data_IF_056004349025
#
_entry.id   IF_056004349025
#
_cell.length_a   1.000
_cell.length_b   1.000
_cell.length_c   1.000
_cell.angle_alpha   90.00
_cell.angle_beta   90.00
_cell.angle_gamma   90.00
#
_symmetry.space_group_name_H-M   'P 1'
#
loop_
_entity.id
_entity.type
_entity.pdbx_description
1 polymer ?
#
# COMPACT_ATOMS: atom_id res chain seq x y z
N UNK A 1 15.31 -6.51 -29.69
CA UNK A 1 13.91 -5.74 -29.38
C UNK A 1 12.91 -6.70 -28.96
N UNK A 2 12.79 -8.09 -29.65
CA UNK A 2 11.65 -8.97 -29.67
C UNK A 2 12.16 -9.71 -27.85
N UNK A 3 13.47 -9.90 -27.75
CA UNK A 3 13.32 -10.13 -25.99
C UNK A 3 13.32 -9.43 -25.10
N UNK A 4 13.49 -8.51 -25.43
CA UNK A 4 12.38 -7.38 -24.12
C UNK A 4 10.97 -7.19 -24.33
N UNK A 5 10.33 -7.51 -25.22
CA UNK A 5 9.02 -7.51 -25.35
C UNK A 5 8.36 -8.76 -24.56
N UNK A 6 9.08 -9.90 -25.07
CA UNK A 6 8.84 -11.34 -24.50
C UNK A 6 8.94 -11.15 -22.88
N UNK A 7 10.22 -10.40 -22.69
CA UNK A 7 9.96 -10.31 -21.30
C UNK A 7 9.01 -9.42 -20.24
N UNK A 8 9.17 -8.42 -21.35
CA UNK A 8 7.29 -7.40 -20.61
C UNK A 8 6.47 -8.21 -20.80
N UNK A 9 6.10 -8.83 -21.61
CA UNK A 9 4.83 -9.53 -21.69
C UNK A 9 4.76 -10.52 -20.78
N UNK A 10 5.81 -11.29 -20.10
CA UNK A 10 6.15 -12.36 -19.09
C UNK A 10 5.38 -11.67 -17.64
N UNK A 11 6.38 -10.91 -17.84
CA UNK A 11 6.30 -9.37 -16.06
C UNK A 11 4.64 -8.95 -16.27
N UNK A 12 3.94 -8.55 -17.32
CA UNK A 12 2.85 -8.23 -17.47
C UNK A 12 1.94 -9.17 -17.43
N UNK A 13 2.25 -10.56 -17.69
CA UNK A 13 1.17 -12.08 -17.19
C UNK A 13 1.68 -12.35 -15.90
N UNK A 14 2.57 -12.16 -15.39
CA UNK A 14 2.90 -12.11 -13.70
C UNK A 14 1.86 -11.43 -12.97
N UNK A 15 2.28 -9.84 -13.39
CA UNK A 15 1.32 -9.23 -12.63
C UNK A 15 -0.08 -8.91 -13.27
N UNK A 16 -0.83 -9.47 -14.06
CA UNK A 16 -1.97 -10.09 -14.22
C UNK A 16 -2.76 -11.00 -13.05
N UNK A 17 -2.30 -12.16 -13.20
CA UNK A 17 -2.30 -13.53 -12.36
C UNK A 17 -1.87 -13.02 -11.23
N UNK A 18 -1.78 -11.48 -10.46
CA UNK A 18 -1.71 -11.43 -9.21
C UNK A 18 -2.49 -10.49 -8.67
N UNK A 19 -3.14 -9.94 -9.81
CA UNK A 19 -4.13 -8.64 -9.43
C UNK A 19 -5.86 -9.17 -9.13
N UNK A 20 -5.67 -10.22 -10.46
CA UNK A 20 -7.00 -10.69 -10.46
C UNK A 20 -7.18 -12.20 -9.36
N UNK A 21 -6.13 -12.12 -8.59
CA UNK A 21 -6.60 -12.99 -7.68
C UNK A 21 -6.50 -12.85 -6.30
N UNK A 22 -6.92 -11.20 -6.14
CA UNK A 22 -7.32 -11.04 -4.71
C UNK A 22 -8.71 -10.47 -4.49
N UNK A 23 -9.09 -10.01 -5.18
CA UNK A 23 -10.58 -9.22 -5.28
C UNK A 23 -11.73 -10.79 -5.58
N UNK A 24 -10.85 -11.48 -6.90
CA UNK A 24 -12.06 -12.64 -7.67
C UNK A 24 -11.68 -13.76 -6.28
N UNK A 25 -9.96 -13.83 -5.60
CA UNK A 25 -9.88 -14.32 -4.51
C UNK A 25 -10.86 -14.84 -3.55
N UNK A 26 -11.42 -13.22 -3.11
CA UNK A 26 -12.13 -12.96 -1.63
C UNK A 26 -13.35 -13.63 -2.02
N UNK A 27 -14.33 -13.24 -3.35
CA UNK A 27 -15.19 -13.88 -3.70
C UNK A 27 -15.71 -15.22 -4.10
N UNK A 28 -14.45 -15.60 -4.88
CA UNK A 28 -13.75 -17.22 -5.29
C UNK A 28 -13.69 -17.70 -3.97
N UNK A 29 -13.32 -17.46 -2.22
CA UNK A 29 -12.84 -18.17 -1.25
C UNK A 29 -14.35 -18.36 -1.04
N UNK A 30 -14.90 -17.18 -0.88
CA UNK A 30 -16.70 -17.59 -0.03
C UNK A 30 -17.49 -17.97 -0.84
N UNK A 31 -17.50 -18.24 -2.05
CA UNK A 31 -18.50 -19.28 -3.01
C UNK A 31 -17.46 -20.74 -2.98
N UNK A 32 -16.37 -20.77 -3.02
CA UNK A 32 -15.35 -22.29 -2.75
C UNK A 32 -15.69 -22.66 -1.72
N UNK A 33 -15.53 -21.73 -0.61
CA UNK A 33 -15.80 -22.34 1.15
C UNK A 33 -16.76 -23.29 0.90
N UNK A 34 -17.74 -22.41 0.50
CA UNK A 34 -19.70 -22.90 0.35
C UNK A 34 -19.84 -23.76 -0.39
N UNK A 35 -19.33 -23.91 -1.63
CA UNK A 35 -18.87 -24.83 -2.71
C UNK A 35 -18.41 -26.32 -2.13
N UNK A 36 -17.35 -26.25 -1.28
CA UNK A 36 -16.56 -27.25 -1.50
C UNK A 36 -17.02 -28.65 -0.14
N UNK A 37 -17.81 -28.11 1.00
CA UNK A 37 -18.17 -28.81 1.68
C UNK A 37 -19.39 -29.72 1.24
N UNK A 38 -19.78 -29.40 -0.10
CA UNK A 38 -20.63 -30.21 -0.99
C UNK A 38 -20.06 -30.95 -1.97
N UNK A 39 -18.62 -30.95 -2.18
CA UNK A 39 -17.38 -31.43 -3.19
C UNK A 39 -17.13 -33.19 -2.52
N UNK A 40 -16.98 -34.05 -2.93
CA UNK A 40 -16.05 -35.45 -2.70
C UNK A 40 -14.71 -34.94 -2.51
N UNK A 41 -13.95 -34.92 -1.09
CA UNK A 41 -12.67 -34.76 -0.79
C UNK A 41 -11.88 -36.46 -1.56
N UNK A 42 -10.67 -35.79 -1.88
CA UNK A 42 -9.55 -37.23 -1.90
C UNK A 42 -8.97 -37.42 -0.55
N UNK A 43 -8.61 -38.83 -0.69
CA UNK A 43 -7.72 -38.95 0.61
C UNK A 43 -6.14 -38.70 0.32
N UNK A 44 -5.61 -37.52 0.36
CA UNK A 44 -3.86 -37.73 -0.10
C UNK A 44 -3.38 -36.98 1.12
N UNK A 45 -1.72 -38.11 1.38
CA UNK A 45 -0.60 -37.90 2.67
C UNK A 45 -1.62 -37.58 3.71
N UNK A 46 -2.97 -38.74 4.28
CA UNK A 46 -3.18 -38.53 5.37
C UNK A 46 -4.24 -37.64 5.73
N UNK A 47 -4.16 -36.64 4.97
CA UNK A 47 -5.44 -35.64 4.86
C UNK A 47 -6.62 -35.71 3.79
N UNK A 48 -7.43 -34.34 3.67
CA UNK A 48 -8.17 -34.38 2.70
C UNK A 48 -8.10 -33.32 1.43
N UNK A 49 -8.31 -33.75 0.72
CA UNK A 49 -7.78 -32.44 -0.67
C UNK A 49 -9.21 -32.51 -1.25
N UNK A 50 -9.34 -31.21 -1.51
CA UNK A 50 -11.03 -30.76 -1.96
C UNK A 50 -10.43 -29.61 -3.58
N UNK A 51 -10.02 -30.60 -4.50
CA UNK A 51 -9.19 -30.07 -5.65
C UNK A 51 -9.58 -30.55 -7.08
N UNK A 52 -8.80 -30.23 -8.12
CA UNK A 52 -8.71 -31.07 -8.93
C UNK A 52 -7.03 -31.78 -9.05
N UNK A 53 -7.13 -32.90 -9.31
CA UNK A 53 -5.73 -33.96 -9.29
C UNK A 53 -5.41 -33.97 -10.73
N UNK A 54 -3.94 -34.29 -10.77
CA UNK A 54 -3.21 -34.89 -12.11
C UNK A 54 -2.31 -35.87 -11.50
N UNK A 55 -2.26 -36.97 -12.36
CA UNK A 55 -1.39 -37.76 -12.07
C UNK A 55 -1.38 -38.70 -10.77
N UNK A 56 -2.57 -38.88 -10.07
CA UNK A 56 -2.83 -38.87 -8.76
C UNK A 56 -2.19 -37.70 -7.46
N UNK A 57 -1.62 -36.84 -7.62
CA UNK A 57 -1.38 -35.50 -7.00
C UNK A 57 -2.43 -34.28 -7.34
N UNK A 58 -2.31 -33.23 -5.92
CA UNK A 58 -2.93 -32.22 -6.06
C UNK A 58 -2.40 -30.92 -7.31
N UNK A 59 -3.56 -30.77 -8.09
CA UNK A 59 -2.49 -29.78 -9.01
C UNK A 59 -4.04 -28.64 -9.42
N UNK A 60 -3.77 -27.50 -9.56
CA UNK A 60 -4.54 -26.28 -9.69
C UNK A 60 -5.00 -25.88 -8.31
N UNK A 61 -5.65 -25.07 -8.50
CA UNK A 61 -6.65 -24.73 -7.03
C UNK A 61 -6.93 -25.60 -6.31
N UNK A 62 -7.23 -25.39 -4.98
CA UNK A 62 -7.43 -26.59 -4.20
C UNK A 62 -7.21 -26.52 -2.51
N UNK A 63 -8.54 -27.15 -2.21
CA UNK A 63 -8.27 -27.05 -0.83
C UNK A 63 -7.30 -28.56 0.08
N UNK A 64 -6.29 -28.22 1.27
CA UNK A 64 -5.91 -29.93 1.92
C UNK A 64 -6.28 -29.53 3.59
N UNK A 65 -6.77 -29.85 4.54
CA UNK A 65 -6.85 -30.38 5.31
C UNK A 65 -5.97 -31.47 5.97
N UNK A 66 -5.09 -31.50 7.26
CA UNK A 66 -4.73 -32.23 7.67
C UNK A 66 -4.16 -31.41 8.94
N UNK A 67 -4.48 -32.47 10.02
CA UNK A 67 -3.89 -32.36 11.66
C UNK A 67 -4.49 -30.83 12.27
N UNK A 68 -6.15 -30.70 11.39
CA UNK A 68 -6.29 -29.50 12.23
C UNK A 68 -5.74 -28.02 11.44
N UNK A 69 -4.99 -28.48 10.37
CA UNK A 69 -4.64 -26.90 9.84
C UNK A 69 -5.30 -27.47 8.17
N UNK A 70 -5.73 -26.21 7.66
CA UNK A 70 -6.11 -25.68 6.25
C UNK A 70 -4.86 -24.96 5.40
N UNK A 71 -5.12 -25.81 4.27
CA UNK A 71 -4.25 -25.15 3.19
C UNK A 71 -4.75 -24.93 2.23
N UNK A 72 -5.30 -23.63 1.79
CA UNK A 72 -5.85 -23.11 0.42
C UNK A 72 -5.01 -22.44 -0.79
N UNK A 73 -5.00 -22.75 -1.70
CA UNK A 73 -4.54 -22.20 -2.86
C UNK A 73 -4.03 -22.95 -3.98
N UNK A 74 -2.99 -22.56 -4.53
CA UNK A 74 -2.54 -23.20 -6.17
C UNK A 74 -1.21 -24.07 -6.00
N UNK A 75 -1.58 -25.62 -6.26
CA UNK A 75 -0.83 -26.72 -6.29
C UNK A 75 -0.11 -26.94 -7.98
N UNK A 76 0.92 -27.46 -7.73
CA UNK A 76 1.70 -27.68 -9.02
C UNK A 76 2.22 -28.86 -8.84
N UNK A 77 1.76 -30.16 -9.38
CA UNK A 77 2.40 -31.68 -9.02
C UNK A 77 2.63 -32.20 -7.74
N UNK A 78 1.25 -31.91 -6.82
CA UNK A 78 1.00 -31.86 -5.43
C UNK A 78 2.10 -31.26 -4.68
N UNK A 79 3.13 -29.92 -5.10
CA UNK A 79 3.31 -28.85 -4.22
C UNK A 79 3.01 -27.79 -4.32
N UNK A 80 2.17 -27.19 -2.94
CA UNK A 80 1.91 -25.94 -3.03
C UNK A 80 2.29 -25.09 -3.31
N UNK A 81 2.48 -23.81 -4.12
CA UNK A 81 3.08 -23.05 -4.52
C UNK A 81 3.11 -21.71 -3.75
N UNK A 82 1.97 -21.33 -4.04
CA UNK A 82 1.26 -19.99 -3.07
C UNK A 82 -0.15 -20.52 -2.63
N UNK A 83 -0.71 -18.96 -1.30
CA UNK A 83 -1.49 -19.38 -1.03
C UNK A 83 -1.57 -19.22 0.66
N UNK A 84 -2.83 -19.77 1.35
CA UNK A 84 -3.34 -19.07 2.93
C UNK A 84 -3.13 -20.80 3.70
N UNK A 85 -2.06 -20.74 4.83
CA UNK A 85 -2.45 -21.86 5.60
C UNK A 85 -3.08 -21.11 7.02
N UNK A 86 -4.06 -22.04 7.51
CA UNK A 86 -4.80 -21.52 8.64
C UNK A 86 -4.20 -22.73 9.76
N UNK A 87 -3.80 -22.42 11.11
CA UNK A 87 -3.67 -23.41 12.05
C UNK A 87 -4.30 -22.11 12.98
N UNK A 88 -4.01 -23.32 14.51
CA UNK A 88 -4.44 -22.94 16.06
C UNK A 88 -3.71 -21.59 16.20
N UNK A 89 -2.29 -21.61 15.36
CA UNK A 89 -1.34 -20.60 16.14
C UNK A 89 -1.01 -19.22 15.46
N UNK A 90 -1.08 -19.56 14.00
CA UNK A 90 -1.21 -18.38 12.90
C UNK A 90 -2.03 -18.43 11.47
N UNK A 91 -2.21 -17.32 10.96
CA UNK A 91 -2.97 -17.59 9.75
C UNK A 91 -1.62 -17.18 8.98
N UNK A 92 -0.74 -17.91 7.75
CA UNK A 92 -0.15 -17.31 6.48
C UNK A 92 -0.66 -17.42 5.11
N UNK A 93 -0.46 -16.10 4.46
CA UNK A 93 -0.55 -16.13 2.96
C UNK A 93 0.67 -15.79 2.75
N UNK A 94 1.27 -16.20 1.14
CA UNK A 94 2.26 -15.93 0.36
C UNK A 94 2.59 -17.41 -0.53
N UNK A 95 3.76 -16.84 -0.64
CA UNK A 95 4.50 -18.47 -1.46
C UNK A 95 5.31 -18.94 -0.29
N UNK A 96 4.95 -20.64 -1.18
CA UNK A 96 4.82 -21.81 -0.83
C UNK A 96 6.05 -22.81 -1.12
N UNK A 97 6.43 -23.46 -0.23
CA UNK A 97 6.99 -24.64 -1.09
C UNK A 97 6.69 -25.68 -0.58
N UNK A 98 5.31 -26.44 -1.13
CA UNK A 98 5.07 -27.54 -0.40
C UNK A 98 4.03 -26.95 0.74
N UNK A 99 4.14 -27.61 2.18
CA UNK A 99 3.66 -27.34 3.63
C UNK A 99 4.41 -25.86 3.93
N UNK A 100 5.96 -25.53 3.27
CA UNK A 100 6.59 -24.92 3.94
C UNK A 100 6.80 -23.17 3.34
N UNK A 101 7.00 -22.21 4.43
CA UNK A 101 7.09 -20.85 4.20
C UNK A 101 8.22 -20.74 3.25
N UNK A 102 7.89 -20.10 1.82
CA UNK A 102 8.92 -19.41 1.00
C UNK A 102 8.43 -17.76 0.21
N UNK A 103 9.61 -17.65 -0.36
CA UNK A 103 9.63 -16.46 -1.02
C UNK A 103 8.69 -15.37 0.20
N UNK A 104 7.88 -14.28 -0.68
CA UNK A 104 7.38 -13.14 0.02
C UNK A 104 6.30 -13.75 0.55
N UNK A 105 5.51 -13.49 1.96
CA UNK A 105 4.70 -13.92 2.88
C UNK A 105 4.04 -13.08 3.99
N UNK A 106 3.08 -13.32 4.40
CA UNK A 106 2.65 -12.42 5.63
C UNK A 106 2.21 -13.60 6.20
N UNK A 107 2.61 -13.26 8.23
CA UNK A 107 1.99 -14.07 8.63
C UNK A 107 1.50 -13.66 10.17
N UNK A 108 0.24 -13.53 10.28
CA UNK A 108 -0.71 -13.41 11.14
C UNK A 108 -1.00 -14.00 13.03
N UNK A 109 0.17 -13.94 13.71
CA UNK A 109 -0.03 -14.91 14.88
C UNK A 109 -1.10 -14.24 15.80
N UNK A 110 -2.02 -16.04 16.62
CA UNK A 110 -2.57 -15.72 17.36
C UNK A 110 -2.94 -14.69 18.23
N UNK A 111 -1.44 -15.00 19.12
CA UNK A 111 -0.70 -14.04 19.85
C UNK A 111 -0.86 -12.56 19.70
N UNK A 112 -0.94 -11.91 18.46
CA UNK A 112 -1.43 -10.49 18.15
C UNK A 112 0.37 -10.06 17.38
N UNK A 113 0.81 -10.96 17.29
CA UNK A 113 2.04 -10.54 16.48
C UNK A 113 1.61 -10.64 14.73
N UNK A 114 2.65 -9.87 13.92
CA UNK A 114 1.94 -9.97 12.56
C UNK A 114 3.51 -10.14 11.97
N UNK A 115 3.78 -10.01 10.68
CA UNK A 115 4.88 -10.39 10.22
C UNK A 115 4.67 -10.08 8.34
N UNK A 116 5.44 -9.50 7.60
CA UNK A 116 5.69 -9.38 6.07
C UNK A 116 6.95 -8.93 5.81
N UNK A 117 7.72 -9.73 4.83
CA UNK A 117 8.79 -10.20 4.66
C UNK A 117 8.89 -11.41 3.80
N UNK A 118 10.02 -11.59 3.56
CA UNK A 118 10.97 -13.06 3.33
C UNK A 118 10.53 -13.92 4.24
N UNK A 119 10.45 -15.05 3.70
CA UNK A 119 10.68 -16.20 4.20
C UNK A 119 11.89 -17.70 3.18
N UNK A 120 12.33 -18.66 4.05
CA UNK A 120 12.88 -19.60 3.49
C UNK A 120 12.95 -20.84 4.32
N UNK A 121 11.98 -21.93 3.95
CA UNK A 121 11.92 -23.23 4.89
C UNK A 121 11.46 -22.86 6.53
N UNK A 122 10.28 -22.26 6.35
CA UNK A 122 9.72 -21.57 7.74
C UNK A 122 10.58 -20.39 8.51
N UNK A 123 11.78 -20.21 7.62
CA UNK A 123 12.59 -19.33 8.82
C UNK A 123 12.37 -17.72 8.09
N UNK A 124 12.35 -16.84 8.75
CA UNK A 124 12.22 -15.46 8.62
C UNK A 124 13.23 -14.72 7.78
N UNK A 125 13.45 -14.78 6.84
CA UNK A 125 14.66 -14.31 6.00
C UNK A 125 14.80 -13.08 4.84
N UNK A 126 15.31 -12.34 4.59
CA UNK A 126 15.21 -11.42 3.97
C UNK A 126 15.10 -10.09 4.29
N UNK A 127 14.57 -9.09 3.10
CA UNK A 127 13.76 -8.01 4.39
C UNK A 127 12.40 -8.44 4.91
N UNK A 128 12.08 -7.75 5.74
CA UNK A 128 11.14 -7.86 6.98
C UNK A 128 10.40 -6.76 7.53
N UNK A 129 9.31 -6.78 7.76
CA UNK A 129 9.12 -5.99 8.63
C UNK A 129 8.11 -6.65 10.06
N UNK A 130 8.41 -6.59 11.18
CA UNK A 130 7.63 -7.40 11.99
C UNK A 130 6.96 -6.64 13.10
N UNK A 131 5.67 -6.69 13.62
CA UNK A 131 4.88 -5.85 14.56
C UNK A 131 4.54 -6.73 15.83
N UNK A 132 4.91 -6.12 16.71
CA UNK A 132 4.09 -7.01 18.23
C UNK A 132 2.79 -6.83 18.20
N UNK A 133 2.65 -7.60 19.45
CA UNK A 133 0.95 -7.26 19.68
C UNK A 133 1.00 -5.86 20.19
N UNK A 134 1.97 -5.15 20.64
CA UNK A 134 1.75 -3.91 21.04
C UNK A 134 2.02 -3.13 19.96
N UNK A 135 1.98 -2.89 18.87
CA UNK A 135 2.45 -2.21 17.57
C UNK A 135 3.79 -1.74 18.18
N UNK A 136 4.76 -2.35 18.33
CA UNK A 136 6.56 -1.83 18.27
C UNK A 136 6.63 -2.33 16.67
N UNK A 137 7.36 -1.94 15.88
CA UNK A 137 8.03 -2.22 14.80
C UNK A 137 8.95 -2.67 14.90
N UNK A 138 9.65 -4.13 14.02
CA UNK A 138 11.11 -3.92 13.89
C UNK A 138 11.15 -4.24 12.72
N UNK A 139 11.99 -3.49 11.19
CA UNK A 139 12.43 -3.43 10.30
C UNK A 139 14.06 -3.72 9.99
N UNK A 140 14.27 -4.77 9.25
CA UNK A 140 15.47 -5.26 9.26
C UNK A 140 15.39 -6.37 8.31
N UNK A 141 16.87 -7.14 7.81
CA UNK A 141 17.45 -7.90 7.61
C UNK A 141 17.10 -9.49 8.29
N UNK A 142 16.95 -10.57 8.39
CA UNK A 142 16.40 -11.39 8.58
C UNK A 142 17.35 -12.73 8.00
N UNK A 143 18.21 -13.54 8.74
CA UNK A 143 19.06 -14.71 8.33
C UNK A 143 18.72 -15.97 9.32
N UNK A 144 17.83 -17.08 8.77
CA UNK A 144 17.36 -18.38 9.18
C UNK A 144 16.63 -17.97 10.58
N UNK A 145 15.95 -16.64 10.39
CA UNK A 145 15.31 -16.22 11.45
C UNK A 145 15.84 -15.38 12.61
N UNK A 146 16.90 -15.04 12.44
CA UNK A 146 17.69 -13.95 12.82
C UNK A 146 17.65 -12.53 12.77
N UNK A 147 17.28 -11.26 13.13
CA UNK A 147 16.96 -10.36 12.79
C UNK A 147 18.73 -9.83 12.52
N UNK A 148 19.15 -9.11 11.70
CA UNK A 148 20.31 -9.00 11.44
C UNK A 148 20.86 -7.24 12.37
N UNK A 149 20.84 -7.55 13.09
CA UNK A 149 20.86 -5.64 13.67
C UNK A 149 22.17 -5.08 13.56
N UNK A 150 22.11 -3.77 13.47
CA UNK A 150 22.92 -2.71 13.46
C UNK A 150 23.65 -2.26 14.36
N UNK A 151 24.73 -2.66 14.84
CA UNK A 151 24.83 -1.77 16.27
C UNK A 151 24.92 -0.13 16.59
N UNK A 152 24.94 0.52 15.38
CA UNK A 152 25.59 1.55 15.56
C UNK A 152 23.92 2.69 14.92
N UNK A 153 22.42 1.93 15.17
CA UNK A 153 21.80 2.77 15.00
C UNK A 153 21.21 3.28 15.80
N UNK A 154 20.84 4.69 15.97
CA UNK A 154 20.31 5.31 16.99
C UNK A 154 19.25 5.95 16.66
N UNK A 155 18.14 5.27 16.15
CA UNK A 155 16.83 5.64 16.09
C UNK A 155 16.06 4.24 15.85
N UNK A 156 14.54 4.34 16.38
CA UNK A 156 13.66 3.21 16.69
C UNK A 156 12.47 3.45 15.20
N UNK A 157 12.08 2.34 14.96
CA UNK A 157 11.32 1.76 13.55
C UNK A 157 9.91 2.74 13.94
N UNK A 158 9.30 3.47 13.73
CA UNK A 158 8.34 3.89 13.90
C UNK A 158 8.13 5.01 15.00
N UNK A 159 9.67 5.59 15.12
CA UNK A 159 9.16 7.05 15.44
C UNK A 159 9.32 7.88 14.94
N UNK A 160 9.53 7.88 13.84
CA UNK A 160 9.60 8.88 12.46
C UNK A 160 8.83 7.79 11.30
N UNK A 161 7.40 8.36 10.70
CA UNK A 161 6.60 7.27 9.92
C UNK A 161 6.82 8.25 8.51
N UNK A 162 7.31 7.35 7.59
CA UNK A 162 7.70 7.85 6.02
C UNK A 162 6.78 6.93 5.43
N UNK A 163 6.34 7.40 4.09
CA UNK A 163 5.68 7.28 3.17
C UNK A 163 5.96 7.75 1.78
N UNK A 164 5.46 7.36 1.19
CA UNK A 164 5.63 7.77 -0.16
C UNK A 164 3.84 7.95 -1.12
N UNK A 165 4.11 8.70 -1.75
CA UNK A 165 3.12 9.09 -3.07
C UNK A 165 3.78 8.89 -4.44
N UNK A 166 2.75 8.28 -5.09
CA UNK A 166 2.80 7.42 -6.36
C UNK A 166 1.52 7.79 -7.80
N UNK A 167 2.11 7.53 -8.74
CA UNK A 167 1.61 7.89 -9.73
C UNK A 167 1.50 6.54 -10.89
N UNK A 168 1.26 6.68 -11.81
CA UNK A 168 1.29 5.51 -13.18
C UNK A 168 3.51 5.95 -13.27
N UNK A 169 3.84 7.49 -13.23
CA UNK A 169 4.95 7.74 -13.43
C UNK A 169 5.96 6.81 -12.58
N UNK A 170 5.93 6.27 -11.35
CA UNK A 170 6.79 5.69 -10.89
C UNK A 170 6.87 4.18 -11.19
N UNK A 171 6.43 3.54 -12.29
CA UNK A 171 6.41 2.81 -13.27
C UNK A 171 5.90 1.43 -12.31
N UNK A 172 6.92 -0.24 -12.89
CA UNK A 172 6.51 -0.71 -11.97
C UNK A 172 7.35 -0.81 -10.41
N UNK A 173 6.52 -1.10 -9.56
CA UNK A 173 6.65 -0.91 -7.83
C UNK A 173 7.59 -2.23 -7.33
N UNK A 174 8.70 -2.70 -7.00
CA UNK A 174 8.70 -3.65 -5.87
C UNK A 174 8.68 -3.77 -4.49
N UNK A 175 6.84 -4.16 -4.55
CA UNK A 175 6.37 -3.67 -3.41
C UNK A 175 7.52 -4.73 -1.88
N UNK A 176 7.76 -5.68 -2.06
CA UNK A 176 8.42 -6.16 -0.79
C UNK A 176 9.60 -5.57 -0.82
N UNK A 177 10.11 -5.15 -1.70
CA UNK A 177 11.62 -4.79 -1.57
C UNK A 177 11.79 -2.88 -0.96
N UNK A 178 10.29 -2.62 -0.16
CA UNK A 178 10.66 -1.05 -0.90
C UNK A 178 11.14 -0.90 0.87
N UNK A 179 11.99 -0.33 1.09
CA UNK A 179 12.78 0.92 1.88
C UNK A 179 13.28 2.21 1.60
N UNK A 180 13.79 3.12 2.40
CA UNK A 180 14.55 4.42 2.43
C UNK A 180 15.57 3.87 3.22
N UNK A 181 17.29 4.52 2.28
CA UNK A 181 18.24 4.46 3.12
C UNK A 181 17.99 5.58 4.20
N UNK A 182 18.67 5.88 5.46
CA UNK A 182 18.80 6.70 6.26
C UNK A 182 20.56 6.76 6.78
N UNK A 183 21.01 7.74 7.08
CA UNK A 183 21.66 7.85 8.82
C UNK A 183 21.43 7.12 9.68
N UNK A 184 22.48 7.28 10.26
CA UNK A 184 22.74 6.56 11.88
C UNK A 184 21.75 7.41 13.06
N UNK A 185 20.89 8.20 12.82
CA UNK A 185 19.78 8.78 13.24
C UNK A 185 18.22 8.28 12.61
N UNK A 186 18.60 7.88 11.60
CA UNK A 186 17.24 7.04 10.77
C UNK A 186 16.43 7.88 10.08
N UNK A 187 17.13 9.39 9.62
CA UNK A 187 16.48 10.28 8.78
C UNK A 187 17.01 10.09 7.51
N UNK A 188 15.83 10.57 6.64
CA UNK A 188 16.08 10.29 5.07
C UNK A 188 16.46 11.57 4.99
N UNK A 189 17.12 11.80 3.47
CA UNK A 189 17.74 12.78 3.46
C UNK A 189 18.11 12.64 1.34
N UNK A 190 17.68 14.10 0.67
CA UNK A 190 17.72 13.73 -0.78
C UNK A 190 19.66 13.51 -1.29
N UNK A 191 20.20 13.33 -0.46
CA UNK A 191 21.42 13.26 -0.56
C UNK A 191 21.74 11.59 0.49
N UNK A 192 21.77 10.54 -0.75
CA UNK A 192 21.95 9.12 -0.20
C UNK A 192 22.93 9.17 0.67
N UNK A 193 22.38 8.26 1.81
CA UNK A 193 23.23 7.32 2.19
C UNK A 193 23.22 5.75 0.92
N UNK A 194 24.22 5.80 0.96
CA UNK A 194 24.27 4.41 -0.15
C UNK A 194 25.07 3.42 0.27
N UNK A 195 24.99 3.02 1.80
CA UNK A 195 25.93 2.33 2.30
C UNK A 195 24.83 1.24 2.13
N UNK A 196 22.82 1.65 2.69
CA UNK A 196 21.90 0.71 2.97
C UNK A 196 22.07 -0.16 4.36
N UNK A 197 23.32 0.41 5.07
CA UNK A 197 22.93 0.22 6.70
C UNK A 197 22.30 0.62 7.59
N UNK A 198 21.89 1.57 6.64
CA UNK A 198 20.52 2.43 8.10
C UNK A 198 19.43 2.22 6.85
N UNK A 199 18.34 1.46 7.24
CA UNK A 199 17.02 1.58 6.65
C UNK A 199 16.17 2.17 7.60
N UNK A 200 14.71 2.70 6.72
CA UNK A 200 13.36 3.20 7.21
C UNK A 200 12.67 2.50 6.24
N UNK A 201 11.17 1.57 6.50
CA UNK A 201 10.45 1.11 6.08
C UNK A 201 9.77 2.32 5.36
N UNK A 202 9.11 1.68 4.14
CA UNK A 202 8.34 2.71 3.49
C UNK A 202 6.62 2.24 4.34
N UNK A 203 5.97 2.87 5.24
CA UNK A 203 4.90 2.72 6.36
C UNK A 203 3.64 2.99 5.70
N UNK A 204 3.35 3.78 4.80
CA UNK A 204 2.10 4.25 3.82
C UNK A 204 2.28 4.54 2.55
N UNK A 205 1.63 4.41 1.80
CA UNK A 205 1.52 4.94 0.39
C UNK A 205 0.50 5.57 -0.14
N UNK A 206 0.40 6.77 -0.97
CA UNK A 206 -0.92 7.31 -1.52
C UNK A 206 -0.53 7.50 -2.69
N UNK A 207 -1.93 6.52 -3.35
CA UNK A 207 -1.72 6.65 -4.96
C UNK A 207 -2.45 7.62 -5.74
N UNK A 208 -2.34 7.81 -6.91
CA UNK A 208 -3.12 8.30 -7.80
C UNK A 208 -4.07 7.40 -8.07
N UNK A 209 -5.43 7.98 -8.16
CA UNK A 209 -6.30 7.77 -8.25
C UNK A 209 -7.32 7.51 -9.58
N UNK A 210 -7.35 8.89 -9.65
CA UNK A 210 -8.49 9.52 -10.60
C UNK A 210 -7.93 11.51 -11.27
N UNK A 211 -7.95 11.36 -12.26
CA UNK A 211 -7.82 13.18 -12.51
C UNK A 211 -9.04 13.86 -13.44
N UNK A 212 -9.43 14.74 -12.82
CA UNK A 212 -10.49 15.34 -13.30
C UNK A 212 -11.64 14.40 -13.42
N UNK A 213 -12.68 14.55 -14.54
CA UNK A 213 -13.98 13.47 -14.75
C UNK A 213 -13.27 12.05 -15.86
N UNK A 214 -12.20 12.23 -16.27
CA UNK A 214 -12.51 10.95 -17.51
C UNK A 214 -11.25 10.52 -17.31
N UNK A 215 -9.52 10.57 -16.26
CA UNK A 215 -8.78 9.88 -16.30
C UNK A 215 -8.57 8.65 -15.33
N UNK A 216 -8.78 7.45 -15.16
CA UNK A 216 -8.05 6.92 -14.21
C UNK A 216 -6.56 6.36 -14.21
N UNK A 217 -5.89 6.51 -12.93
CA UNK A 217 -4.44 6.36 -12.91
C UNK A 217 -3.97 4.79 -13.63
N UNK A 218 -3.46 4.38 -15.14
CA UNK A 218 -3.12 2.56 -14.95
C UNK A 218 -2.47 1.72 -14.23
N UNK A 219 -1.90 2.40 -13.08
CA UNK A 219 -1.28 1.74 -11.78
C UNK A 219 -2.10 1.62 -10.51
N UNK A 220 -3.34 2.62 -10.54
CA UNK A 220 -3.88 2.90 -9.15
C UNK A 220 -4.37 1.41 -8.67
N UNK A 221 -4.67 0.72 -9.19
CA UNK A 221 -5.40 -0.74 -9.08
C UNK A 221 -4.06 -1.75 -8.48
N UNK A 222 -2.90 -1.75 -9.28
CA UNK A 222 -1.97 -2.57 -8.92
C UNK A 222 -1.32 -2.51 -7.51
N UNK A 223 -1.46 -0.68 -7.67
CA UNK A 223 -0.54 -0.24 -6.39
C UNK A 223 -0.80 0.13 -5.62
N UNK A 224 -2.28 -0.04 -5.50
CA UNK A 224 -3.24 -0.09 -3.90
C UNK A 224 -3.17 -1.54 -3.48
N UNK A 225 -3.77 -2.59 -4.41
CA UNK A 225 -3.59 -3.88 -3.79
C UNK A 225 -2.20 -4.58 -3.26
N UNK A 226 -1.03 -3.91 -4.05
CA UNK A 226 0.22 -4.56 -3.82
C UNK A 226 1.07 -3.72 -2.39
N UNK A 227 0.29 -2.46 -2.29
CA UNK A 227 0.63 -1.55 -1.08
C UNK A 227 0.25 -2.22 0.01
N UNK A 228 -1.33 -2.64 -0.07
CA UNK A 228 -2.03 -3.39 0.93
C UNK A 228 -1.48 -4.83 1.75
N UNK A 229 -1.09 -5.73 0.87
CA UNK A 229 -0.41 -6.74 0.76
C UNK A 229 0.87 -6.70 1.54
N UNK A 230 1.50 -5.76 1.17
CA UNK A 230 2.88 -5.18 1.67
C UNK A 230 2.75 -4.43 3.34
N UNK A 231 1.59 -4.80 3.66
CA UNK A 231 1.26 -3.78 4.99
C UNK A 231 1.36 -2.57 5.34
N UNK A 232 1.36 -1.98 4.13
CA UNK A 232 1.15 -0.43 3.89
C UNK A 232 -0.13 0.50 4.24
N UNK A 233 -0.36 0.99 5.30
CA UNK A 233 -1.42 2.08 5.38
C UNK A 233 -1.45 2.79 4.03
N UNK A 234 -2.70 2.55 3.51
CA UNK A 234 -2.89 3.23 1.92
C UNK A 234 -3.77 3.90 1.97
N UNK A 235 -3.78 5.26 0.79
CA UNK A 235 -4.65 6.07 0.22
C UNK A 235 -4.38 5.92 -0.80
N UNK A 236 -5.81 6.85 -1.68
CA UNK A 236 -5.49 7.31 -3.00
C UNK A 236 -6.25 8.86 -2.92
N UNK A 237 -5.24 9.47 -3.99
CA UNK A 237 -5.74 10.96 -4.46
C UNK A 237 -6.38 11.14 -5.52
N UNK A 238 -7.10 11.90 -5.45
CA UNK A 238 -8.05 13.05 -6.81
C UNK A 238 -7.38 14.01 -7.32
N UNK A 239 -6.82 13.63 -8.59
CA UNK A 239 -5.94 15.56 -8.53
C UNK A 239 -7.00 16.26 -9.71
N UNK A 240 -7.48 17.41 -8.74
CA UNK A 240 -8.34 18.37 -9.25
C UNK A 240 -8.43 18.72 -10.11
N UNK A 241 -9.31 19.53 -11.51
CA UNK A 241 -9.40 19.98 -12.17
C UNK A 241 -10.20 21.41 -12.77
N UNK A 242 -10.10 22.06 -13.57
CA UNK A 242 -11.04 22.94 -13.71
C UNK A 242 -12.28 22.33 -15.02
N UNK A 243 -11.67 21.38 -15.57
CA UNK A 243 -12.64 20.94 -16.70
C UNK A 243 -13.75 20.16 -16.32
N UNK A 244 -14.14 19.94 -15.45
CA UNK A 244 -15.69 19.40 -14.71
C UNK A 244 -16.18 20.15 -13.43
N UNK A 245 -17.97 19.89 -13.32
CA UNK A 245 -18.10 20.05 -11.50
C UNK A 245 -17.53 19.44 -10.96
N UNK A 246 -17.17 19.47 -9.64
CA UNK A 246 -16.90 19.26 -8.28
C UNK A 246 -17.47 18.39 -8.34
N UNK A 247 -18.64 17.91 -8.73
CA UNK A 247 -20.02 16.82 -8.48
C UNK A 247 -19.10 15.50 -9.34
N UNK A 248 -19.25 16.12 -10.64
CA UNK A 248 -18.58 15.20 -11.70
C UNK A 248 -17.28 14.24 -11.61
N UNK A 249 -16.57 14.72 -11.14
CA UNK A 249 -15.57 14.77 -10.50
C UNK A 249 -15.02 13.76 -9.16
N UNK A 250 -15.79 14.37 -8.49
CA UNK A 250 -16.06 13.50 -6.93
C UNK A 250 -16.74 11.54 -7.29
N UNK A 251 -18.58 11.89 -8.20
CA UNK A 251 -18.82 10.40 -8.83
C UNK A 251 -17.65 9.48 -9.54
N UNK A 252 -16.93 10.40 -10.55
CA UNK A 252 -15.53 10.07 -10.82
C UNK A 252 -14.61 8.87 -10.14
N UNK A 253 -13.91 9.94 -8.85
CA UNK A 253 -13.00 9.05 -8.24
C UNK A 253 -13.73 8.14 -7.55
N UNK A 254 -15.31 8.40 -6.61
CA UNK A 254 -15.94 7.37 -6.13
C UNK A 254 -15.83 6.19 -7.01
N UNK A 255 -16.40 6.26 -8.13
CA UNK A 255 -16.60 4.72 -8.76
C UNK A 255 -15.45 4.12 -9.48
N UNK A 256 -14.31 4.48 -9.17
CA UNK A 256 -12.66 4.39 -9.67
C UNK A 256 -11.93 3.73 -8.59
N UNK A 257 -12.25 4.33 -7.29
CA UNK A 257 -11.55 3.88 -6.17
C UNK A 257 -12.01 3.57 -4.71
N UNK A 258 -12.21 2.36 -4.93
CA UNK A 258 -12.52 1.55 -3.76
C UNK A 258 -11.62 0.66 -2.74
N UNK A 259 -11.57 2.51 -2.00
CA UNK A 259 -10.92 2.00 -0.59
C UNK A 259 -11.56 1.49 0.26
N UNK A 260 -11.03 1.08 0.97
CA UNK A 260 -11.29 0.13 2.22
C UNK A 260 -10.91 -0.02 4.05
N UNK A 261 -11.50 -0.42 4.80
CA UNK A 261 -11.28 0.02 6.33
C UNK A 261 -9.82 -0.07 6.75
N UNK A 262 -9.08 0.84 7.29
CA UNK A 262 -7.92 1.30 7.41
C UNK A 262 -6.98 1.29 6.52
N UNK A 263 -7.72 2.40 5.70
CA UNK A 263 -7.02 3.48 4.46
C UNK A 263 -7.39 4.79 5.10
N UNK A 264 -6.09 5.88 4.64
CA UNK A 264 -6.10 7.26 5.17
C UNK A 264 -7.61 7.68 4.23
N UNK A 265 -8.30 8.84 4.79
CA UNK A 265 -9.51 9.71 4.57
C UNK A 265 -9.07 9.64 2.59
N UNK A 266 -9.90 9.60 1.91
CA UNK A 266 -9.59 10.38 0.60
C UNK A 266 -8.62 11.91 0.24
N UNK A 267 -7.77 11.85 -0.42
CA UNK A 267 -7.07 13.23 -0.87
C UNK A 267 -7.60 13.74 -1.65
N UNK A 268 -7.96 15.16 -1.81
CA UNK A 268 -8.01 16.10 -2.61
C UNK A 268 -6.88 16.71 -3.18
N UNK A 269 -6.19 16.50 -4.46
CA UNK A 269 -5.18 16.75 -4.62
C UNK A 269 -5.50 18.47 -5.45
N UNK A 270 -4.76 19.63 -4.46
CA UNK A 270 -5.66 20.98 -4.89
C UNK A 270 -4.28 21.79 -5.07
N UNK A 271 -3.64 21.82 -6.41
CA UNK A 271 -2.63 22.33 -6.84
C UNK A 271 -2.90 23.31 -8.28
N UNK A 272 -2.36 23.96 -8.59
CA UNK A 272 -2.37 25.44 -9.80
C UNK A 272 -1.98 24.67 -10.81
N UNK A 273 -1.66 23.60 -11.52
CA UNK A 273 -1.25 22.56 -12.52
C UNK A 273 -2.80 22.22 -12.97
N UNK A 274 -3.03 22.51 -14.56
CA UNK A 274 -3.39 22.39 -15.08
C UNK A 274 -3.16 20.82 -15.90
N UNK A 275 -4.38 20.18 -16.37
CA UNK A 275 -4.19 18.58 -16.57
C UNK A 275 -2.89 19.01 -18.14
N UNK A 276 -2.33 19.85 -18.80
CA UNK A 276 -1.27 20.12 -19.47
C UNK A 276 0.13 20.20 -18.88
N UNK A 277 -0.10 20.21 -16.97
CA UNK A 277 1.31 20.96 -16.68
C UNK A 277 1.43 22.16 -16.76
N UNK A 278 0.51 23.17 -17.46
CA UNK A 278 0.59 24.90 -16.88
C UNK A 278 0.06 25.14 -15.84
N UNK A 279 1.10 26.34 -14.98
CA UNK A 279 0.67 26.57 -14.07
C UNK A 279 -0.86 27.72 -14.50
N UNK A 280 -1.50 27.96 -13.77
CA UNK A 280 -2.73 29.11 -13.91
C UNK A 280 -2.86 30.20 -12.65
N UNK A 281 -3.16 31.20 -13.34
CA UNK A 281 -3.36 32.72 -12.29
C UNK A 281 -3.50 32.48 -10.88
N UNK A 282 -3.64 33.22 -9.98
CA UNK A 282 -4.12 33.14 -8.51
C UNK A 282 -5.73 33.42 -8.92
N UNK A 283 -5.71 34.11 -9.65
CA UNK A 283 -7.66 34.69 -10.08
C UNK A 283 -8.00 33.67 -10.92
N UNK A 284 -7.58 32.84 -11.94
CA UNK A 284 -8.21 31.97 -12.41
C UNK A 284 -8.28 30.39 -11.52
N UNK A 285 -7.23 30.77 -10.77
CA UNK A 285 -7.37 29.64 -9.60
C UNK A 285 -8.06 29.90 -8.31
N UNK A 286 -8.70 30.81 -8.09
CA UNK A 286 -9.62 31.41 -7.11
C UNK A 286 -11.29 30.31 -7.48
N UNK A 287 -11.26 30.19 -8.78
CA UNK A 287 -12.51 29.19 -9.28
C UNK A 287 -12.70 27.93 -9.03
N UNK A 288 -11.75 27.29 -8.62
CA UNK A 288 -11.31 25.94 -8.75
C UNK A 288 -11.72 26.15 -7.17
N UNK A 289 -11.98 27.04 -6.37
CA UNK A 289 -12.75 26.86 -4.71
C UNK A 289 -14.19 26.20 -4.63
N UNK A 290 -15.34 26.65 -5.35
CA UNK A 290 -16.46 25.54 -5.68
C UNK A 290 -16.06 24.45 -5.86
N UNK A 291 -15.48 24.10 -6.57
CA UNK A 291 -15.22 23.05 -7.58
C UNK A 291 -14.72 22.22 -6.34
N UNK A 292 -13.89 22.61 -5.40
CA UNK A 292 -13.23 21.70 -3.99
C UNK A 292 -14.38 21.50 -3.31
N UNK A 293 -14.90 22.19 -2.99
CA UNK A 293 -15.80 22.14 -2.02
C UNK A 293 -16.71 21.49 -2.41
N UNK A 294 -17.40 21.09 -3.71
CA UNK A 294 -18.55 20.00 -4.18
C UNK A 294 -17.78 19.03 -4.24
N UNK A 295 -17.22 18.70 -4.60
CA UNK A 295 -16.29 17.45 -4.26
C UNK A 295 -15.97 16.85 -3.19
N UNK A 296 -15.50 17.64 -2.27
CA UNK A 296 -15.37 17.77 -0.85
C UNK A 296 -16.62 17.22 -0.32
N UNK A 297 -17.60 17.50 -0.27
CA UNK A 297 -18.99 17.40 -0.28
C UNK A 297 -19.45 15.99 -0.26
N UNK A 298 -19.19 15.92 -1.82
CA UNK A 298 -20.03 14.34 -2.53
C UNK A 298 -19.26 13.54 -1.98
N UNK A 299 -17.58 13.61 -1.89
CA UNK A 299 -16.78 12.27 -1.58
C UNK A 299 -16.75 11.84 0.19
N UNK A 300 -17.65 13.11 1.11
CA UNK A 300 -17.48 13.32 2.55
C UNK A 300 -19.04 12.41 2.69
N UNK A 301 -19.63 12.85 1.96
CA UNK A 301 -21.19 12.35 1.57
C UNK A 301 -21.10 10.65 1.58
N UNK A 302 -20.26 10.13 0.49
CA UNK A 302 -19.65 9.23 -0.03
C UNK A 302 -19.38 8.28 0.98
N UNK A 303 -18.18 8.67 1.50
CA UNK A 303 -17.28 7.88 2.38
C UNK A 303 -17.27 7.81 3.77
N UNK A 304 -18.07 8.38 4.39
CA UNK A 304 -18.44 9.33 5.79
C UNK A 304 -16.99 9.66 6.58
N UNK A 305 -16.06 10.09 6.12
CA UNK A 305 -15.30 10.52 6.36
C UNK A 305 -14.91 12.02 5.95
N UNK A 306 -13.85 12.80 6.68
CA UNK A 306 -13.85 13.89 5.93
C UNK A 306 -12.09 14.06 5.33
N UNK A 307 -12.45 14.26 3.92
CA UNK A 307 -11.13 14.06 3.41
C UNK A 307 -9.83 14.98 3.33
N UNK A 308 -8.99 14.72 3.13
CA UNK A 308 -7.81 15.75 3.72
C UNK A 308 -7.41 16.34 1.89
N UNK A 309 -7.22 17.80 2.37
CA UNK A 309 -6.54 18.28 1.25
C UNK A 309 -4.76 18.23 0.74
N UNK A 310 -4.78 18.36 -0.32
CA UNK A 310 -3.09 18.56 -0.61
C UNK A 310 -3.05 19.44 -1.36
N UNK A 311 -1.98 20.49 -0.85
CA UNK A 311 -1.31 21.56 -1.41
C UNK A 311 0.35 21.65 -0.61
N UNK A 312 0.69 23.00 -1.87
CA UNK A 312 1.83 23.74 -1.35
C UNK A 312 1.59 25.01 -0.37
N UNK A 313 2.90 25.14 0.60
CA UNK A 313 2.60 26.25 1.72
C UNK A 313 1.94 27.49 0.88
N UNK A 314 1.81 27.58 -0.53
CA UNK A 314 1.38 29.12 -0.77
C UNK A 314 0.16 29.30 -0.97
N UNK A 315 -0.37 27.78 -1.44
CA UNK A 315 -1.63 28.24 -2.02
C UNK A 315 -2.44 27.57 -0.72
N UNK A 316 -1.84 27.22 0.24
CA UNK A 316 -2.53 27.17 1.83
C UNK A 316 -2.61 28.09 1.96
N UNK A 317 -1.83 28.90 2.13
CA UNK A 317 -1.96 30.27 2.58
C UNK A 317 -2.93 31.19 1.95
N UNK A 318 -2.77 31.52 0.99
CA UNK A 318 -3.60 32.04 0.27
C UNK A 318 -5.49 32.07 -0.11
N UNK A 319 -5.13 30.55 0.03
CA UNK A 319 -6.84 30.04 -0.41
C UNK A 319 -7.45 29.04 0.82
N UNK A 320 -6.39 28.72 1.35
CA UNK A 320 -7.21 27.17 2.38
C UNK A 320 -7.13 27.97 3.65
N UNK A 321 -6.05 28.59 4.29
CA UNK A 321 -6.33 29.35 5.53
C UNK A 321 -7.05 30.61 5.66
N UNK A 322 -7.40 30.92 4.72
CA UNK A 322 -8.02 31.79 4.41
C UNK A 322 -9.35 31.94 4.45
N UNK A 323 -9.81 30.71 4.06
CA UNK A 323 -11.75 30.15 4.06
C UNK A 323 -11.87 29.53 4.87
N UNK A 324 -13.27 30.17 6.04
CA UNK A 324 -13.74 29.60 6.53
C UNK A 324 -14.33 27.77 6.36
N UNK A 325 -14.42 27.37 5.59
CA UNK A 325 -14.64 26.31 5.14
C UNK A 325 -13.52 25.37 5.57
N UNK A 326 -12.79 25.59 4.50
CA UNK A 326 -11.56 24.71 4.07
C UNK A 326 -10.48 24.76 4.96
N UNK A 327 -10.26 25.29 5.85
CA UNK A 327 -9.55 25.44 7.22
C UNK A 327 -9.43 24.45 7.94
N UNK A 328 -10.68 24.05 8.12
CA UNK A 328 -10.87 23.14 9.36
C UNK A 328 -10.38 21.61 9.05
N UNK A 329 -10.33 21.48 7.43
CA UNK A 329 -9.67 20.07 6.77
C UNK A 329 -8.49 19.60 7.43
N UNK A 330 -7.83 18.67 7.45
CA UNK A 330 -6.88 17.94 7.53
C UNK A 330 -5.66 18.12 6.23
N UNK A 331 -4.70 18.72 6.55
CA UNK A 331 -3.57 19.00 5.05
C UNK A 331 -2.25 18.19 4.81
N UNK A 332 -2.38 17.82 4.09
CA UNK A 332 -1.24 17.18 3.39
C UNK A 332 -0.40 18.23 2.40
N UNK A 333 1.02 18.79 3.24
CA UNK A 333 1.66 20.49 2.60
C UNK A 333 2.27 19.41 1.66
N UNK A 334 2.91 20.13 0.83
CA UNK A 334 4.39 20.09 -0.17
C UNK A 334 4.87 21.42 0.18
N UNK A 335 6.31 21.16 0.86
CA UNK A 335 6.68 21.90 1.18
C UNK A 335 8.73 21.50 1.26
N UNK A 336 9.07 21.06 -0.02
CA UNK A 336 10.48 20.48 -0.56
C UNK A 336 11.39 21.66 0.25
N UNK A 337 12.59 21.71 1.21
CA UNK A 337 13.76 22.11 1.42
C UNK A 337 13.39 22.78 2.46
N UNK A 338 12.44 22.79 2.98
CA UNK A 338 11.82 23.66 4.44
C UNK A 338 12.27 22.82 5.42
N UNK A 339 12.43 23.69 6.65
CA UNK A 339 12.20 22.73 8.45
C UNK A 339 10.62 22.55 8.04
N UNK A 340 10.37 21.87 9.41
CA UNK A 340 8.79 21.42 9.64
C UNK A 340 7.85 22.37 9.10
N UNK A 341 6.98 21.99 8.12
CA UNK A 341 5.89 23.02 7.78
C UNK A 341 5.05 24.00 8.99
N UNK A 342 5.28 25.00 9.44
CA UNK A 342 4.63 25.95 10.17
C UNK A 342 3.02 26.21 10.40
N UNK A 343 2.32 24.89 9.88
CA UNK A 343 0.84 25.14 9.72
C UNK A 343 0.17 24.26 10.79
N UNK A 344 -0.84 24.51 11.45
CA UNK A 344 -1.41 23.63 12.96
C UNK A 344 -1.72 22.30 12.18
N UNK A 345 -2.30 22.27 11.27
CA UNK A 345 -3.66 21.41 10.60
C UNK A 345 -2.84 20.50 9.97
N UNK A 346 -1.46 20.70 9.64
CA UNK A 346 -1.11 19.55 8.63
C UNK A 346 -1.14 18.15 9.39
N UNK A 347 -1.43 17.12 8.90
CA UNK A 347 -0.99 15.59 9.05
C UNK A 347 -0.18 15.21 8.27
N UNK A 348 0.38 15.28 7.24
CA UNK A 348 1.05 14.86 6.26
C UNK A 348 1.72 16.00 5.31
N UNK A 349 3.53 15.82 5.39
CA UNK A 349 4.59 16.42 4.58
C UNK A 349 4.99 15.78 3.73
N UNK A 350 4.70 16.82 2.91
CA UNK A 350 5.27 16.16 1.05
C UNK A 350 7.14 17.12 1.15
N UNK A 351 8.20 16.17 1.73
CA UNK A 351 9.32 16.99 1.74
C UNK A 351 10.21 17.05 0.91
N UNK A 352 10.05 15.80 0.03
CA UNK A 352 11.20 16.19 -1.25
C UNK A 352 9.92 15.51 -2.37
N UNK A 353 10.87 15.61 -3.94
CA UNK A 353 10.15 14.94 -4.87
C UNK A 353 11.15 14.37 -5.47
N UNK A 354 12.54 14.51 -5.00
CA UNK A 354 13.67 13.65 -5.83
C UNK A 354 14.04 12.79 -5.30
N UNK A 355 13.39 11.91 -4.43
CA UNK A 355 13.48 10.93 -3.11
C UNK A 355 14.13 9.63 -4.10
N UNK A 356 14.84 8.67 -3.45
CA UNK A 356 15.03 7.52 -4.34
C UNK A 356 14.74 6.41 -3.22
N UNK A 357 14.04 5.02 -3.66
CA UNK A 357 13.54 4.70 -2.69
C UNK A 357 14.02 2.91 -3.21
N UNK A 358 14.66 1.95 -2.22
CA UNK A 358 14.78 0.64 -2.99
C UNK A 358 13.67 0.20 -3.61
N UNK A 359 13.54 -0.73 -4.80
CA UNK A 359 12.50 -1.38 -5.01
C UNK A 359 10.98 -0.25 -6.37
N UNK A 360 11.94 0.90 -6.39
CA UNK A 360 11.79 2.11 -7.54
C UNK A 360 12.83 2.10 -8.56
N UNK A 361 13.38 2.07 -9.49
CA UNK A 361 14.18 1.87 -10.14
C UNK A 361 14.41 3.28 -11.07
N UNK A 362 12.77 3.01 -11.86
CA UNK A 362 12.80 3.89 -12.92
C UNK A 362 12.40 5.48 -12.41
N UNK A 363 12.48 6.08 -11.44
CA UNK A 363 12.33 7.24 -11.44
C UNK A 363 12.34 7.47 -9.97
N UNK A 364 12.06 9.10 -9.96
CA UNK A 364 12.11 9.80 -8.69
C UNK A 364 10.97 9.75 -7.85
N UNK A 365 10.75 9.78 -6.42
CA UNK A 365 9.89 9.86 -5.52
C UNK A 365 9.35 10.68 -4.75
N UNK A 366 8.54 10.64 -4.69
CA UNK A 366 7.97 11.67 -3.58
C UNK A 366 7.90 11.24 -2.27
N UNK A 367 7.99 11.55 -1.13
CA UNK A 367 8.86 11.09 -0.32
C UNK A 367 8.19 12.34 1.01
N UNK A 368 6.87 11.65 1.43
CA UNK A 368 5.91 11.80 2.69
C UNK A 368 6.36 11.78 4.27
N UNK A 369 6.04 12.28 5.32
CA UNK A 369 6.49 12.12 6.74
C UNK A 369 4.86 12.42 7.40
N UNK A 370 4.31 11.10 8.07
CA UNK A 370 3.55 11.51 8.67
C UNK A 370 3.65 12.70 10.55
N UNK A 371 2.63 13.24 10.28
CA UNK A 371 2.67 14.35 12.06
C UNK A 371 3.06 13.46 12.53
N UNK A 372 3.51 12.44 13.39
CA UNK A 372 3.09 11.71 14.50
C UNK A 372 3.96 10.44 14.43
N UNK A 373 3.87 9.18 15.49
CA UNK A 373 4.55 8.24 15.43
C UNK A 373 3.93 7.51 14.76
N UNK A 374 4.02 6.08 14.78
CA UNK A 374 3.25 4.88 14.25
C UNK A 374 1.72 4.64 14.67
N UNK A 375 2.19 4.94 16.37
CA UNK A 375 0.79 4.90 17.16
C UNK A 375 -0.37 6.12 16.90
N UNK A 376 0.53 6.96 17.07
CA UNK A 376 -0.49 8.16 16.02
C UNK A 376 -1.07 7.96 14.96
N UNK A 377 -0.15 7.33 13.55
CA UNK A 377 -0.63 7.20 12.37
C UNK A 377 -1.83 5.94 12.68
N UNK A 378 -1.95 5.21 13.94
CA UNK A 378 -3.05 4.01 14.10
C UNK A 378 -4.24 4.32 14.01
N UNK A 379 -4.18 5.52 15.69
CA UNK A 379 -5.03 6.25 15.64
C UNK A 379 -5.57 7.03 14.96
N UNK A 380 -4.69 7.69 13.94
CA UNK A 380 -5.54 9.03 12.91
C UNK A 380 -6.34 8.05 12.15
N UNK A 381 -6.05 6.58 11.43
CA UNK A 381 -6.30 5.83 10.61
C UNK A 381 -7.69 5.39 11.19
N UNK A 382 -8.19 4.89 12.56
CA UNK A 382 -8.94 4.73 13.44
C UNK A 382 -9.80 5.27 13.20
N UNK A 383 -9.50 6.77 14.16
CA UNK A 383 -10.20 7.99 13.87
C UNK A 383 -10.99 8.09 12.57
N UNK A 384 -10.19 8.80 12.02
CA UNK A 384 -10.43 9.55 10.96
C UNK A 384 -10.52 8.79 9.51
N UNK A 385 -9.54 7.60 9.22
CA UNK A 385 -9.98 6.71 8.33
C UNK A 385 -11.33 6.21 7.96
N UNK A 386 -11.04 5.19 6.62
CA UNK A 386 -11.94 4.49 5.96
C UNK A 386 -12.52 3.55 7.07
N UNK A 387 -13.58 3.57 6.64
CA UNK A 387 -14.74 2.45 8.03
C UNK A 387 -15.19 1.53 7.64
#
# INVERSE_FOLDING_TARGET
MIKNKIEKQQQINIVVISIGSFILGVLLNLLFVWISDSYKYTSWNDGKYYGDMSNGVPNGEGRFKKDGITYSGFWENGIMASGKIESDKYIYEGELNGTKFSGYGVAEYKDGKKYWGYWLNDYKHGLGLLKSKDNKLSFCFFDHGNMQIVPDANYNIGDKVYGIDISRYQGIIKWQDLFFSCNAEGEISNKLDKSHRYIQPVLFAIAKSTQGSKLRDSRFESNYSEAKRCGKVCGAYHFLTMTASGKEQAKYYIQNTPLSKGDFPPVLDFEKNNADGKTISDEKFAEIIPIAKEWIAEVKRYYKVSPIIYTNTNIYRTFIATDNELKKYDVWIASPESSQPNINNYILWQFSHNGEVNGIDESKVDINIFNGNYEDLLEYIKTKGIK
#
